data_IF_314360956946
#
_entry.id   IF_314360956946
#
_cell.length_a   1.000
_cell.length_b   1.000
_cell.length_c   1.000
_cell.angle_alpha   90.00
_cell.angle_beta   90.00
_cell.angle_gamma   90.00
#
_symmetry.space_group_name_H-M   'P 1'
#
loop_
_entity.id
_entity.type
_entity.pdbx_description
1 polymer ?
#
# COMPACT_ATOMS: atom_id res chain seq x y z
N UNK A 1 7.97 -57.48 12.28
CA UNK A 1 8.01 -56.13 13.18
C UNK A 1 7.86 -54.92 12.28
N UNK A 2 6.78 -54.73 12.10
CA UNK A 2 6.60 -53.22 11.06
C UNK A 2 7.28 -52.31 11.24
N UNK A 3 7.90 -51.46 11.17
CA UNK A 3 8.34 -49.80 11.60
C UNK A 3 7.37 -49.50 10.63
N UNK A 4 5.98 -48.88 10.82
CA UNK A 4 5.35 -47.54 10.80
C UNK A 4 6.06 -46.35 10.09
N UNK A 5 6.53 -46.15 8.85
CA UNK A 5 7.43 -45.08 8.60
C UNK A 5 6.39 -43.79 9.32
N UNK A 6 6.27 -42.86 10.21
CA UNK A 6 5.69 -41.90 10.50
C UNK A 6 6.70 -40.73 9.40
N UNK A 7 5.98 -40.68 8.39
CA UNK A 7 5.77 -39.69 7.26
C UNK A 7 5.53 -38.27 8.71
N UNK A 8 6.00 -37.86 9.16
CA UNK A 8 6.15 -36.00 9.32
C UNK A 8 5.41 -35.36 7.69
N UNK A 9 4.17 -35.34 8.02
CA UNK A 9 3.38 -34.55 6.94
C UNK A 9 4.18 -32.69 7.14
N UNK A 10 4.79 -32.55 5.75
CA UNK A 10 4.78 -30.93 6.64
C UNK A 10 3.34 -29.91 6.79
N UNK A 11 3.35 -30.16 7.78
CA UNK A 11 2.22 -28.97 8.24
C UNK A 11 2.10 -27.43 8.21
N UNK A 12 2.93 -27.12 7.33
CA UNK A 12 3.36 -25.69 6.69
C UNK A 12 2.54 -25.27 5.51
N UNK A 13 2.33 -26.03 5.14
CA UNK A 13 1.74 -26.09 3.30
C UNK A 13 0.42 -25.28 3.46
N UNK A 14 -0.64 -25.75 4.10
CA UNK A 14 -1.53 -25.50 3.84
C UNK A 14 -2.48 -23.69 4.63
N UNK A 15 -1.65 -23.42 5.62
CA UNK A 15 -2.15 -22.09 6.52
C UNK A 15 -2.38 -20.78 4.91
N UNK A 16 -0.73 -20.97 4.58
CA UNK A 16 -0.58 -19.93 3.09
C UNK A 16 -0.99 -20.18 2.16
N UNK A 17 -1.63 -21.40 1.57
CA UNK A 17 -1.98 -21.98 0.41
C UNK A 17 -3.13 -21.14 0.14
N UNK A 18 -4.30 -20.90 0.72
CA UNK A 18 -5.65 -20.29 0.51
C UNK A 18 -5.34 -18.95 0.31
N UNK A 19 -4.52 -18.43 0.95
CA UNK A 19 -4.54 -17.03 1.02
C UNK A 19 -3.67 -16.13 0.06
N UNK A 20 -2.57 -17.24 -0.53
CA UNK A 20 -1.45 -17.14 -1.87
C UNK A 20 -2.88 -17.06 -3.19
N UNK A 21 -3.70 -18.13 -3.04
CA UNK A 21 -4.33 -18.53 -4.24
C UNK A 21 -5.59 -17.77 -3.92
N UNK A 22 -6.21 -16.95 -3.19
CA UNK A 22 -6.85 -15.71 -3.27
C UNK A 22 -6.67 -14.74 -3.43
N UNK A 23 -5.38 -14.24 -3.05
CA UNK A 23 -4.85 -12.78 -3.42
C UNK A 23 -4.27 -13.17 -5.29
N UNK A 24 -3.84 -14.14 -5.31
CA UNK A 24 -3.99 -14.62 -7.08
C UNK A 24 -5.19 -14.23 -7.85
N UNK A 25 -6.05 -14.71 -7.31
CA UNK A 25 -7.34 -14.25 -8.65
C UNK A 25 -7.63 -13.07 -7.84
N UNK A 26 -7.78 -12.63 -6.52
CA UNK A 26 -8.22 -11.01 -6.42
C UNK A 26 -7.18 -10.01 -7.44
N UNK A 27 -6.34 -10.06 -7.26
CA UNK A 27 -5.41 -9.96 -8.38
C UNK A 27 -5.59 -9.57 -9.94
N UNK A 28 -6.28 -10.48 -9.98
CA UNK A 28 -6.99 -10.90 -11.80
C UNK A 28 -7.91 -9.77 -11.71
N UNK A 29 -8.83 -9.70 -10.91
CA UNK A 29 -9.67 -9.09 -10.97
C UNK A 29 -9.43 -7.35 -11.20
N UNK A 30 -8.32 -6.83 -9.93
CA UNK A 30 -7.77 -5.55 -10.05
C UNK A 30 -7.07 -5.22 -11.34
N UNK A 31 -6.76 -6.17 -12.21
CA UNK A 31 -6.61 -5.88 -13.61
C UNK A 31 -7.27 -5.87 -14.65
N UNK A 32 -8.73 -6.21 -14.25
CA UNK A 32 -9.50 -6.42 -15.55
C UNK A 32 -10.61 -5.19 -15.17
N UNK A 33 -10.29 -3.84 -16.35
CA UNK A 33 -11.18 -2.82 -16.01
C UNK A 33 -11.90 -3.30 -15.93
N UNK A 34 -12.95 -4.14 -16.90
CA UNK A 34 -14.08 -4.43 -17.20
C UNK A 34 -15.15 -4.46 -15.92
N UNK A 35 -14.26 -4.68 -14.67
CA UNK A 35 -14.48 -5.60 -13.59
C UNK A 35 -14.73 -4.10 -12.38
N UNK A 36 -14.20 -2.64 -13.00
CA UNK A 36 -13.21 -1.93 -12.10
C UNK A 36 -14.97 -1.58 -11.13
N UNK A 37 -16.31 -1.53 -11.74
CA UNK A 37 -16.90 -1.36 -10.04
C UNK A 37 -16.59 -2.76 -8.88
N UNK A 38 -15.96 -3.81 -8.83
CA UNK A 38 -15.71 -4.19 -7.92
C UNK A 38 -13.83 -3.89 -7.36
N UNK A 39 -13.52 -3.20 -7.77
CA UNK A 39 -12.16 -2.74 -7.47
C UNK A 39 -12.09 -2.59 -6.03
N UNK A 40 -13.10 -1.60 -5.64
CA UNK A 40 -13.03 -1.53 -4.28
C UNK A 40 -13.19 -2.48 -2.90
N UNK A 41 -14.31 -3.26 -3.89
CA UNK A 41 -14.17 -4.34 -2.74
C UNK A 41 -13.34 -5.32 -2.09
N UNK A 42 -12.03 -6.00 -3.64
CA UNK A 42 -11.31 -6.66 -4.09
C UNK A 42 -10.27 -5.89 -2.94
N UNK A 43 -9.77 -4.85 -3.15
CA UNK A 43 -8.97 -4.15 -2.59
C UNK A 43 -9.12 -4.26 -0.30
N UNK A 44 -10.34 -3.81 -0.15
CA UNK A 44 -10.58 -4.26 1.05
C UNK A 44 -10.60 -5.76 1.28
N UNK A 45 -10.99 -6.68 0.65
CA UNK A 45 -10.59 -7.65 1.10
C UNK A 45 -9.40 -8.36 0.62
N UNK A 46 -8.32 -7.66 -0.20
CA UNK A 46 -6.78 -7.66 -0.18
C UNK A 46 -6.30 -7.56 1.38
N UNK A 47 -7.06 -6.26 1.82
CA UNK A 47 -6.02 -5.29 3.26
C UNK A 47 -6.55 -6.23 4.16
N UNK A 48 -7.79 -6.62 4.24
CA UNK A 48 -7.96 -7.71 5.36
C UNK A 48 -7.32 -8.99 5.25
N UNK A 49 -7.28 -9.67 4.62
CA UNK A 49 -6.30 -11.03 4.19
C UNK A 49 -4.89 -10.42 4.72
N UNK A 50 -4.52 -9.31 4.54
CA UNK A 50 -3.10 -9.13 4.89
C UNK A 50 -3.29 -8.74 6.31
N UNK A 51 -4.37 -7.93 7.24
CA UNK A 51 -4.61 -8.05 8.41
C UNK A 51 -4.17 -9.00 9.09
N UNK A 52 -5.02 -10.28 8.70
CA UNK A 52 -5.15 -11.45 9.17
C UNK A 52 -3.57 -12.44 9.26
N UNK A 53 -3.08 -12.24 7.99
CA UNK A 53 -1.75 -13.17 7.60
C UNK A 53 -0.72 -11.99 8.99
N UNK A 54 -0.55 -11.11 9.05
CA UNK A 54 0.06 -10.58 9.64
C UNK A 54 1.75 -10.30 8.91
N UNK A 55 2.77 -10.91 9.98
CA UNK A 55 4.04 -10.83 9.43
C UNK A 55 4.04 -11.89 8.29
N UNK A 56 3.42 -13.18 8.13
CA UNK A 56 3.28 -14.01 7.10
C UNK A 56 3.16 -13.79 5.48
N UNK A 57 2.20 -12.14 5.38
CA UNK A 57 2.28 -11.52 4.42
C UNK A 57 3.60 -10.93 3.53
N UNK A 58 4.61 -11.15 3.92
CA UNK A 58 5.86 -10.12 3.38
C UNK A 58 6.15 -11.30 2.06
N UNK A 59 5.82 -12.43 1.80
CA UNK A 59 6.48 -13.43 1.12
C UNK A 59 5.26 -12.79 -0.12
N UNK A 60 4.15 -11.96 -0.38
CA UNK A 60 3.65 -12.06 -0.59
C UNK A 60 3.11 -10.48 -1.37
N UNK A 61 4.45 -9.48 -0.33
CA UNK A 61 4.48 -8.02 -1.25
C UNK A 61 4.88 -7.82 -2.37
N UNK A 62 5.89 -9.06 -2.80
CA UNK A 62 6.12 -8.76 -4.44
C UNK A 62 5.23 -8.50 -5.38
N UNK A 63 3.91 -9.48 -5.41
CA UNK A 63 2.51 -9.77 -6.69
C UNK A 63 1.77 -8.74 -6.06
N UNK A 64 1.65 -8.14 -5.07
CA UNK A 64 0.70 -7.44 -4.60
C UNK A 64 1.15 -5.81 -4.81
N UNK A 65 2.20 -5.47 -4.49
CA UNK A 65 2.85 -3.82 -4.41
C UNK A 65 2.38 -3.41 -5.25
N UNK A 66 2.88 -3.90 -6.86
CA UNK A 66 2.97 -3.55 -8.09
C UNK A 66 1.97 -2.90 -8.53
N UNK A 67 0.86 -4.37 -8.89
CA UNK A 67 -0.85 -4.31 -8.67
C UNK A 67 -1.26 -2.90 -8.59
N UNK A 68 -0.78 -2.81 -7.10
CA UNK A 68 -1.81 -1.36 -6.18
C UNK A 68 -1.22 -0.33 -6.48
N UNK A 69 0.25 -0.21 -6.86
CA UNK A 69 0.84 0.98 -7.58
C UNK A 69 0.31 1.71 -8.82
N UNK A 70 0.42 0.91 -9.64
CA UNK A 70 -0.50 0.78 -10.90
C UNK A 70 -1.67 1.30 -10.86
N UNK A 71 -2.52 1.00 -9.83
CA UNK A 71 -4.25 1.26 -9.68
C UNK A 71 -4.42 2.26 -9.29
N UNK A 72 -3.33 2.83 -8.78
CA UNK A 72 -3.59 4.40 -8.32
C UNK A 72 -3.49 5.20 -9.43
N UNK A 73 -2.05 4.97 -10.53
CA UNK A 73 -2.07 5.32 -11.56
C UNK A 73 -2.85 5.68 -12.62
N UNK A 74 -3.62 4.50 -12.65
CA UNK A 74 -4.75 4.49 -13.98
C UNK A 74 -6.34 4.83 -13.68
N UNK A 75 -6.45 4.91 -12.16
CA UNK A 75 -7.65 5.36 -11.38
C UNK A 75 -7.91 6.57 -11.84
N UNK A 76 -9.55 6.22 -11.89
CA UNK A 76 -10.03 7.61 -11.72
C UNK A 76 -9.78 8.40 -10.29
N UNK A 77 -10.42 9.82 -10.22
CA UNK A 77 -9.72 10.93 -9.48
C UNK A 77 -10.48 10.17 -7.49
N UNK A 78 -11.85 9.69 -7.70
CA UNK A 78 -12.20 9.42 -6.46
C UNK A 78 -11.98 7.81 -5.86
N UNK A 79 -11.87 6.95 -7.21
CA UNK A 79 -11.16 5.64 -6.67
C UNK A 79 -9.15 6.35 -6.56
N UNK A 80 -8.88 7.11 -7.01
CA UNK A 80 -7.64 7.30 -6.18
C UNK A 80 -7.46 7.80 -4.71
N UNK A 81 -8.90 8.69 -4.32
CA UNK A 81 -8.99 9.12 -3.19
C UNK A 81 -8.84 7.98 -2.25
N UNK A 82 -9.75 7.18 -2.17
CA UNK A 82 -10.16 5.88 -1.81
C UNK A 82 -8.70 4.87 -1.74
N UNK A 83 -7.80 5.24 -2.93
CA UNK A 83 -6.76 4.27 -2.97
C UNK A 83 -5.58 4.80 -2.21
N UNK A 84 -5.17 5.78 -1.98
CA UNK A 84 -4.17 6.60 -0.74
C UNK A 84 -4.93 5.66 0.52
N UNK A 85 -5.88 5.97 0.78
CA UNK A 85 -6.29 5.66 2.13
C UNK A 85 -6.13 4.40 2.58
N UNK A 86 -6.40 3.28 1.54
CA UNK A 86 -5.97 2.11 1.22
C UNK A 86 -4.53 1.76 1.68
N UNK A 87 -3.40 2.51 0.72
CA UNK A 87 -1.79 2.30 0.82
C UNK A 87 -1.27 3.06 1.83
N UNK A 88 -2.13 3.97 2.71
CA UNK A 88 -1.63 4.39 4.16
C UNK A 88 -1.78 2.93 5.10
N UNK A 89 -3.41 2.40 5.07
CA UNK A 89 -3.66 1.36 5.87
C UNK A 89 -3.04 -0.43 5.62
N UNK A 90 -2.44 -0.34 4.27
CA UNK A 90 -1.23 -1.49 3.86
C UNK A 90 0.16 -1.04 4.49
N UNK A 91 0.80 0.37 4.31
CA UNK A 91 1.54 0.30 5.18
C UNK A 91 1.90 -0.13 6.43
N UNK A 92 1.29 0.57 7.10
CA UNK A 92 0.78 0.62 8.60
C UNK A 92 0.93 -1.00 8.87
N UNK A 93 0.20 -1.85 7.74
CA UNK A 93 0.24 -3.55 8.29
C UNK A 93 1.91 -4.30 7.99
N UNK A 94 2.29 -3.36 6.80
CA UNK A 94 3.74 -4.01 6.32
C UNK A 94 4.62 -3.54 7.22
N UNK A 95 4.84 -2.46 7.52
CA UNK A 95 5.61 -1.75 8.18
C UNK A 95 7.25 -1.72 7.55
N UNK A 96 7.89 -1.99 8.13
CA UNK A 96 9.52 -1.81 7.52
C UNK A 96 9.61 -2.78 6.35
N UNK A 97 8.66 -3.66 6.07
CA UNK A 97 9.17 -3.82 4.90
C UNK A 97 8.83 -3.64 3.34
N UNK A 98 8.14 -2.29 3.79
CA UNK A 98 7.74 -1.38 2.50
C UNK A 98 9.02 -1.16 1.94
N UNK A 99 10.31 -1.08 2.48
CA UNK A 99 11.21 -0.59 2.45
C UNK A 99 11.88 -0.90 0.87
N UNK A 100 12.05 -1.55 0.05
CA UNK A 100 12.23 -1.87 -0.94
C UNK A 100 11.58 -1.46 -2.43
N UNK A 101 10.00 -0.88 -1.76
CA UNK A 101 9.06 -0.68 -2.68
C UNK A 101 9.13 0.78 -2.59
N UNK A 102 10.47 1.95 -1.69
CA UNK A 102 9.88 3.57 -1.48
C UNK A 102 10.10 4.14 -2.33
N UNK A 103 11.17 3.42 -3.71
CA UNK A 103 11.54 4.91 -4.49
C UNK A 103 10.13 4.39 -5.50
N UNK A 104 9.38 3.78 -6.02
CA UNK A 104 8.33 3.57 -7.06
C UNK A 104 6.77 4.48 -5.57
N UNK A 105 7.06 4.24 -4.75
CA UNK A 105 5.73 5.05 -3.72
C UNK A 105 6.20 6.44 -3.97
N UNK A 106 7.65 6.95 -3.54
CA UNK A 106 7.86 8.21 -3.77
C UNK A 106 7.55 9.15 -4.98
N UNK A 107 7.53 8.40 -6.30
CA UNK A 107 7.49 8.67 -7.13
C UNK A 107 6.22 9.04 -7.80
N UNK A 108 5.11 7.74 -7.19
CA UNK A 108 3.76 8.53 -6.89
C UNK A 108 3.24 9.38 -5.93
N UNK A 109 3.94 9.73 -5.12
CA UNK A 109 3.43 10.69 -4.16
C UNK A 109 4.09 12.05 -5.27
N UNK A 110 5.28 12.23 -5.94
CA UNK A 110 5.36 13.43 -6.50
C UNK A 110 4.64 13.55 -7.95
N UNK A 111 4.27 13.03 -8.35
CA UNK A 111 3.42 12.65 -9.28
C UNK A 111 1.65 13.31 -9.56
N UNK A 112 1.36 13.25 -7.72
CA UNK A 112 0.25 12.93 -7.40
C UNK A 112 0.05 14.56 -6.21
N UNK A 113 1.06 14.85 -6.22
CA UNK A 113 1.17 15.90 -5.12
C UNK A 113 0.46 17.45 -5.26
N UNK A 114 0.87 17.45 -6.96
CA UNK A 114 -0.02 19.07 -7.53
C UNK A 114 -1.27 19.23 -7.52
N UNK A 115 -2.09 17.81 -7.25
CA UNK A 115 -3.34 17.87 -6.89
C UNK A 115 -3.93 18.06 -5.44
N UNK A 116 -4.76 19.49 -5.39
CA UNK A 116 -5.07 19.72 -3.67
C UNK A 116 -5.65 18.80 -3.62
N UNK A 117 -6.97 18.36 -4.23
CA UNK A 117 -7.43 17.62 -3.43
C UNK A 117 -7.07 15.63 -2.93
N UNK A 118 -6.18 15.79 -3.78
CA UNK A 118 -5.25 14.59 -2.81
C UNK A 118 -4.41 15.14 -1.77
N UNK A 119 -3.83 16.55 -1.49
CA UNK A 119 -2.67 16.51 -0.48
C UNK A 119 -3.24 15.86 0.49
N UNK A 120 -4.66 15.98 1.45
CA UNK A 120 -4.72 15.28 2.86
C UNK A 120 -4.35 13.91 3.07
N UNK A 121 -4.50 12.96 2.05
CA UNK A 121 -4.58 11.97 1.95
C UNK A 121 -3.20 11.08 1.21
N UNK A 122 -2.71 11.85 0.89
CA UNK A 122 -0.98 11.88 0.37
C UNK A 122 -0.28 12.10 1.87
N UNK A 123 -0.81 13.02 2.73
CA UNK A 123 -0.01 13.35 3.63
C UNK A 123 -0.44 12.71 4.59
N UNK A 124 -1.27 11.61 5.25
CA UNK A 124 -2.12 10.48 5.83
C UNK A 124 -0.72 9.24 5.54
N UNK A 125 -0.55 9.20 4.27
CA UNK A 125 0.32 8.39 3.50
C UNK A 125 1.54 8.71 4.59
N UNK A 126 2.14 9.21 3.95
CA UNK A 126 3.54 9.45 4.01
C UNK A 126 3.78 9.65 5.89
N UNK A 127 2.82 10.14 6.29
CA UNK A 127 2.98 9.97 8.01
C UNK A 127 2.86 8.25 8.44
N UNK A 128 2.11 7.75 7.73
CA UNK A 128 2.01 5.96 8.04
C UNK A 128 3.59 5.55 7.63
N UNK A 129 4.16 6.28 6.26
CA UNK A 129 5.95 5.67 5.96
C UNK A 129 6.55 5.99 6.84
N UNK A 130 6.38 7.07 7.78
CA UNK A 130 7.37 7.63 8.62
C UNK A 130 7.35 7.13 9.57
N UNK A 131 6.41 6.66 10.02
CA UNK A 131 5.85 5.54 11.48
C UNK A 131 6.19 4.23 11.05
N UNK A 132 6.21 3.70 9.89
CA UNK A 132 6.71 2.51 9.65
C UNK A 132 8.15 2.44 9.60
N UNK A 133 8.81 3.49 9.34
CA UNK A 133 10.40 3.38 8.95
C UNK A 133 11.30 3.89 9.97
N UNK A 134 10.64 4.69 10.79
CA UNK A 134 11.14 5.79 12.03
C UNK A 134 12.56 5.93 11.81
N UNK A 135 13.60 5.35 12.25
CA UNK A 135 14.91 6.54 11.81
C UNK A 135 15.60 6.03 10.43
N UNK A 136 15.06 5.38 9.90
CA UNK A 136 15.37 5.07 8.37
C UNK A 136 14.45 6.45 7.56
N UNK A 137 13.46 6.75 8.13
CA UNK A 137 12.95 7.68 7.64
C UNK A 137 13.71 9.08 7.18
N UNK A 138 14.89 9.09 7.77
CA UNK A 138 15.65 10.35 7.87
C UNK A 138 16.25 10.52 6.14
N UNK A 139 16.06 9.88 5.60
CA UNK A 139 17.47 9.80 4.44
C UNK A 139 15.98 10.37 3.63
N UNK A 140 14.60 10.50 3.65
CA UNK A 140 13.50 10.54 2.66
C UNK A 140 13.32 12.13 3.16
N UNK A 141 13.44 12.92 4.52
CA UNK A 141 13.41 14.22 4.89
C UNK A 141 14.14 15.25 3.80
N UNK A 142 15.18 15.17 3.52
CA UNK A 142 15.51 16.46 2.74
C UNK A 142 14.40 16.92 1.17
N UNK A 143 13.97 15.88 0.74
CA UNK A 143 13.07 15.88 -0.70
C UNK A 143 11.57 16.25 0.08
N UNK A 144 11.29 15.67 1.27
CA UNK A 144 9.94 15.78 1.78
C UNK A 144 9.44 17.46 2.07
N UNK A 145 10.79 17.67 3.06
CA UNK A 145 10.74 19.06 3.61
C UNK A 145 10.41 20.12 2.70
N UNK A 146 10.96 20.55 1.57
CA UNK A 146 10.44 21.55 0.40
C UNK A 146 8.95 21.33 0.09
N UNK A 147 8.30 20.22 0.28
CA UNK A 147 7.26 20.03 -0.28
C UNK A 147 6.24 20.59 0.61
N UNK A 148 6.28 20.19 1.54
CA UNK A 148 5.70 20.31 2.79
C UNK A 148 5.59 21.89 3.25
N UNK A 149 6.52 22.49 3.21
CA UNK A 149 6.67 23.66 3.42
C UNK A 149 6.34 24.24 2.05
N UNK A 150 5.77 24.09 0.90
CA UNK A 150 5.06 24.52 -0.08
C UNK A 150 3.76 24.69 0.07
N UNK A 151 3.15 23.66 0.75
CA UNK A 151 1.69 23.58 1.72
C UNK A 151 1.09 24.90 2.24
N UNK A 152 2.38 24.65 3.68
CA UNK A 152 2.24 25.40 4.64
C UNK A 152 2.22 27.29 3.72
N UNK A 153 2.76 27.93 2.83
CA UNK A 153 3.14 28.94 2.27
C UNK A 153 1.72 28.99 1.57
N UNK A 154 1.38 28.24 0.83
CA UNK A 154 0.25 27.92 -0.11
C UNK A 154 -1.27 28.85 0.88
N UNK A 155 -0.91 27.78 1.89
CA UNK A 155 -1.86 28.18 2.99
C UNK A 155 -1.98 29.46 3.40
N UNK A 156 -0.76 30.13 3.72
CA UNK A 156 -0.91 31.42 4.33
C UNK A 156 -1.23 32.20 3.42
N UNK A 157 -0.85 32.05 1.96
CA UNK A 157 -1.65 33.51 1.62
C UNK A 157 -2.65 33.63 1.16
N UNK A 158 -3.93 32.38 1.42
CA UNK A 158 -4.87 32.86 1.49
C UNK A 158 -5.83 33.50 2.71
N UNK A 159 -4.73 33.51 3.39
CA UNK A 159 -4.96 34.10 4.49
C UNK A 159 -5.46 35.41 4.67
N UNK A 160 -4.44 36.25 3.88
CA UNK A 160 -3.91 37.45 3.56
C UNK A 160 -4.70 38.31 2.76
N UNK A 161 -5.82 37.74 1.92
CA UNK A 161 -6.66 38.24 0.40
C UNK A 161 -7.58 38.43 1.37
N UNK A 162 -8.46 37.45 2.33
CA UNK A 162 -9.53 38.06 3.13
C UNK A 162 -9.53 39.26 4.18
#
# INVERSE_FOLDING_TARGET
RSRVQEEALPTASSEEYYPSVAITQLMKILKDQSLSSHHMMVIQAVLFIFRTLGLKCVSLLPQIVPPLLNLVKTSQQGLRDFMFQQLSIFVAIVKQHIRPYLPQIFELVHEFWSQPALQPQILTFIEEITIALKDEFKAFIPDLVPKLLGILNLSSSWCTSS
#
